data_IF_441904151590
#
_entry.id   IF_441904151590
#
_cell.length_a   1.000
_cell.length_b   1.000
_cell.length_c   1.000
_cell.angle_alpha   90.00
_cell.angle_beta   90.00
_cell.angle_gamma   90.00
#
_symmetry.space_group_name_H-M   'P 1'
#
loop_
_entity.id
_entity.type
_entity.pdbx_description
1 polymer ?
#
# COMPACT_ATOMS: atom_id res chain seq x y z
N UNK A 1 47.61 27.22 25.15
CA UNK A 1 46.91 27.03 23.82
C UNK A 1 46.15 25.79 23.31
N UNK A 2 45.14 25.04 24.07
CA UNK A 2 44.82 23.87 23.93
C UNK A 2 43.30 23.91 22.88
N UNK A 3 43.63 23.84 22.00
CA UNK A 3 42.71 23.89 20.46
C UNK A 3 41.84 22.28 21.00
N UNK A 4 40.51 22.90 21.62
CA UNK A 4 39.76 21.90 21.33
C UNK A 4 39.30 21.00 20.04
N UNK A 5 39.81 20.00 20.27
CA UNK A 5 39.58 18.71 18.68
C UNK A 5 38.00 18.89 18.58
N UNK A 6 37.86 19.45 17.11
CA UNK A 6 36.19 19.30 16.20
C UNK A 6 36.01 17.82 16.27
N UNK A 7 34.91 17.35 17.44
CA UNK A 7 34.14 16.34 16.83
C UNK A 7 33.62 16.04 16.02
N UNK A 8 34.41 14.96 15.58
CA UNK A 8 33.59 14.09 14.07
C UNK A 8 32.45 13.49 14.75
N UNK A 9 31.39 13.85 15.17
CA UNK A 9 30.33 12.96 16.38
C UNK A 9 29.03 13.18 15.12
N UNK A 10 29.06 14.85 14.83
CA UNK A 10 27.83 15.47 14.30
C UNK A 10 27.83 15.21 13.07
N UNK A 11 28.14 14.53 12.36
CA UNK A 11 28.06 14.11 10.95
C UNK A 11 27.39 13.37 10.68
N UNK A 12 27.35 12.06 11.67
CA UNK A 12 27.08 10.64 12.09
C UNK A 12 25.37 10.54 11.84
N UNK A 13 25.46 11.53 12.99
CA UNK A 13 23.49 11.57 13.69
C UNK A 13 23.02 12.75 12.74
N UNK A 14 23.34 13.86 11.79
CA UNK A 14 23.05 13.96 10.48
C UNK A 14 22.54 13.40 9.19
N UNK A 15 23.35 12.27 9.40
CA UNK A 15 22.88 11.60 8.09
C UNK A 15 21.99 9.89 8.44
N UNK A 16 22.16 9.52 9.55
CA UNK A 16 21.09 8.81 10.15
C UNK A 16 19.98 9.63 10.58
N UNK A 17 19.74 10.88 10.82
CA UNK A 17 18.62 11.29 10.66
C UNK A 17 17.93 11.72 9.44
N UNK A 18 18.48 11.63 8.26
CA UNK A 18 18.33 11.99 7.17
C UNK A 18 17.81 10.99 6.30
N UNK A 19 18.39 9.45 7.17
CA UNK A 19 18.18 8.32 6.20
C UNK A 19 16.62 7.98 6.99
N UNK A 20 16.25 8.38 8.29
CA UNK A 20 15.10 8.06 9.05
C UNK A 20 14.02 8.48 8.04
N UNK A 21 14.51 10.19 7.79
CA UNK A 21 13.19 10.64 7.15
C UNK A 21 13.39 10.22 5.73
N UNK A 22 13.97 9.88 4.68
CA UNK A 22 13.93 8.93 3.59
C UNK A 22 13.01 7.63 3.94
N UNK A 23 13.18 6.69 4.53
CA UNK A 23 12.58 5.77 4.54
C UNK A 23 11.09 5.89 5.09
N UNK A 24 10.74 7.22 6.13
CA UNK A 24 9.16 7.21 6.51
C UNK A 24 8.98 8.01 5.23
N UNK A 25 9.35 8.81 4.78
CA UNK A 25 8.94 9.30 3.36
C UNK A 25 8.25 8.24 2.14
N UNK A 26 9.16 7.08 2.15
CA UNK A 26 8.90 5.47 1.12
C UNK A 26 7.69 5.21 1.75
N UNK A 27 7.30 4.87 3.12
CA UNK A 27 6.47 4.15 3.77
C UNK A 27 5.26 4.97 3.36
N UNK A 28 5.36 6.26 3.46
CA UNK A 28 3.74 6.63 3.48
C UNK A 28 3.49 6.78 1.74
N UNK A 29 4.71 6.73 1.19
CA UNK A 29 4.42 6.91 -0.22
C UNK A 29 3.54 5.41 -0.47
N UNK A 30 4.22 4.89 -0.51
CA UNK A 30 3.82 2.59 -0.30
C UNK A 30 2.25 3.00 0.41
N UNK A 31 2.27 3.61 1.26
CA UNK A 31 0.91 3.51 1.92
C UNK A 31 -0.31 4.33 1.48
N UNK A 32 0.06 5.12 0.53
CA UNK A 32 -0.88 6.10 -0.32
C UNK A 32 -1.02 5.38 -1.36
N UNK A 33 -0.16 4.71 -2.13
CA UNK A 33 -0.32 3.18 -3.36
C UNK A 33 -1.10 2.03 -3.05
N UNK A 34 -0.73 2.14 -1.69
CA UNK A 34 -1.59 0.67 -1.55
C UNK A 34 -2.96 1.42 -1.18
N UNK A 35 -3.34 1.92 -0.66
CA UNK A 35 -5.10 2.76 -1.13
C UNK A 35 -5.42 2.98 -2.01
N UNK A 36 -4.76 3.52 -3.10
CA UNK A 36 -5.10 3.79 -4.86
C UNK A 36 -5.47 2.38 -5.14
N UNK A 37 -4.39 1.31 -4.46
CA UNK A 37 -4.49 -0.30 -5.37
C UNK A 37 -5.85 -0.54 -4.96
N UNK A 38 -6.27 -0.37 -3.32
CA UNK A 38 -7.22 -0.78 -2.88
C UNK A 38 -8.94 -0.77 -3.49
N UNK A 39 -8.91 0.96 -3.75
CA UNK A 39 -9.73 1.80 -4.68
C UNK A 39 -10.07 1.17 -6.12
N UNK A 40 -9.06 0.76 -6.74
CA UNK A 40 -8.89 -0.02 -8.81
C UNK A 40 -9.93 -1.63 -8.36
N UNK A 41 -8.78 -1.99 -7.05
CA UNK A 41 -9.15 -3.76 -7.34
C UNK A 41 -10.72 -3.48 -6.75
N UNK A 42 -11.31 -2.68 -6.01
CA UNK A 42 -12.67 -2.86 -5.53
C UNK A 42 -13.58 -2.32 -6.97
N UNK A 43 -13.27 -1.27 -7.62
CA UNK A 43 -13.73 -0.97 -9.23
C UNK A 43 -13.78 -2.09 -10.01
N UNK A 44 -12.53 -2.54 -9.93
CA UNK A 44 -12.20 -4.60 -10.72
C UNK A 44 -13.69 -5.24 -10.42
N UNK A 45 -13.45 -5.62 -9.00
CA UNK A 45 -14.27 -6.53 -8.49
C UNK A 45 -15.68 -6.11 -8.96
N UNK A 46 -16.33 -5.04 -8.16
CA UNK A 46 -17.61 -4.66 -8.84
C UNK A 46 -17.52 -4.48 -10.14
N UNK A 47 -16.95 -4.35 -11.61
CA UNK A 47 -17.12 -4.79 -12.93
C UNK A 47 -17.15 -6.68 -12.75
N UNK A 48 -16.33 -7.44 -12.58
CA UNK A 48 -16.86 -8.51 -12.89
C UNK A 48 -17.79 -8.97 -12.16
N UNK A 49 -18.08 -8.64 -11.19
CA UNK A 49 -19.21 -8.87 -10.50
C UNK A 49 -20.60 -8.58 -11.52
N UNK A 50 -20.95 -7.43 -11.55
CA UNK A 50 -21.89 -7.06 -12.86
C UNK A 50 -21.91 -7.38 -14.40
N UNK A 51 -20.73 -8.23 -14.17
CA UNK A 51 -20.34 -8.59 -15.84
C UNK A 51 -21.27 -10.05 -16.14
N UNK A 52 -21.06 -10.88 -14.55
CA UNK A 52 -21.27 -11.87 -13.62
C UNK A 52 -22.72 -11.67 -14.06
N UNK A 53 -23.01 -11.06 -13.48
CA UNK A 53 -24.53 -10.78 -12.85
C UNK A 53 -25.50 -10.65 -14.17
N UNK A 54 -24.57 -9.84 -15.58
CA UNK A 54 -25.34 -10.07 -16.49
C UNK A 54 -25.11 -10.81 -17.84
N UNK A 55 -24.59 -11.98 -17.17
CA UNK A 55 -24.57 -12.88 -18.13
C UNK A 55 -25.46 -13.81 -18.44
N UNK A 56 -26.44 -14.59 -19.66
CA UNK A 56 -27.05 -15.73 -19.24
C UNK A 56 -26.70 -17.07 -19.37
N UNK A 57 -26.98 -17.27 -18.68
CA UNK A 57 -26.61 -18.71 -18.26
C UNK A 57 -25.01 -18.90 -17.00
N UNK A 58 -24.62 -19.84 -16.53
CA UNK A 58 -23.46 -20.51 -15.94
C UNK A 58 -22.31 -20.26 -16.73
N UNK A 59 -21.17 -19.61 -16.41
CA UNK A 59 -19.78 -19.15 -16.82
C UNK A 59 -18.58 -19.73 -15.73
N UNK A 60 -18.61 -20.71 -16.07
CA UNK A 60 -16.92 -20.84 -15.36
C UNK A 60 -16.21 -20.10 -14.90
N UNK A 61 -15.76 -19.23 -16.21
CA UNK A 61 -14.39 -18.46 -15.94
C UNK A 61 -14.82 -17.12 -15.70
N UNK A 62 -16.37 -16.91 -15.91
CA UNK A 62 -16.59 -15.33 -15.03
C UNK A 62 -16.54 -15.67 -13.74
N UNK A 63 -16.80 -16.02 -13.46
CA UNK A 63 -16.94 -16.85 -11.90
C UNK A 63 -15.60 -16.95 -11.24
N UNK A 64 -14.54 -17.55 -11.92
CA UNK A 64 -13.36 -17.73 -11.69
C UNK A 64 -12.87 -15.74 -11.47
N UNK A 65 -13.07 -15.43 -12.65
CA UNK A 65 -12.62 -13.69 -12.65
C UNK A 65 -13.16 -13.30 -11.32
N UNK A 66 -14.49 -13.17 -10.99
CA UNK A 66 -15.58 -12.33 -10.04
C UNK A 66 -14.45 -12.80 -8.54
N UNK A 67 -14.03 -14.76 -8.24
CA UNK A 67 -13.62 -14.74 -6.60
C UNK A 67 -11.81 -14.36 -7.04
N UNK A 68 -11.06 -14.40 -8.35
CA UNK A 68 -9.79 -14.05 -7.94
C UNK A 68 -9.59 -12.32 -8.27
N UNK A 69 -10.71 -11.75 -8.78
CA UNK A 69 -10.90 -10.19 -7.96
C UNK A 69 -10.92 -9.74 -6.83
N UNK A 70 -11.82 -10.75 -6.06
CA UNK A 70 -12.37 -10.34 -4.15
C UNK A 70 -11.49 -10.88 -3.81
N UNK A 71 -10.52 -11.90 -3.84
CA UNK A 71 -9.13 -12.24 -3.39
C UNK A 71 -8.34 -11.50 -3.55
N UNK A 72 -8.41 -10.42 -3.95
CA UNK A 72 -7.10 -9.53 -4.75
C UNK A 72 -7.35 -8.21 -3.83
N UNK A 73 -9.04 -7.74 -3.56
CA UNK A 73 -9.21 -6.91 -2.61
C UNK A 73 -9.12 -6.79 -1.53
N UNK A 74 -9.42 -8.33 -0.72
CA UNK A 74 -9.35 -9.01 0.40
C UNK A 74 -7.86 -9.06 1.16
N UNK A 75 -7.31 -9.22 0.07
CA UNK A 75 -5.80 -9.33 0.66
C UNK A 75 -5.06 -7.80 0.46
N UNK A 76 -5.50 -7.29 -0.21
CA UNK A 76 -4.87 -5.68 0.21
C UNK A 76 -5.77 -4.88 1.49
N UNK A 77 -6.75 -5.08 1.54
CA UNK A 77 -7.63 -5.08 2.60
C UNK A 77 -6.67 -5.31 4.23
N UNK A 78 -6.06 -6.43 3.96
CA UNK A 78 -5.41 -7.25 5.24
C UNK A 78 -4.83 -6.61 5.74
N UNK A 79 -3.40 -6.42 4.47
CA UNK A 79 -2.45 -5.67 4.69
C UNK A 79 -2.50 -4.45 4.75
N UNK A 80 -3.55 -3.65 4.51
CA UNK A 80 -3.56 -2.24 4.80
C UNK A 80 -4.17 -2.29 6.43
N UNK A 81 -4.63 -3.50 6.86
CA UNK A 81 -4.95 -3.35 8.38
C UNK A 81 -3.64 -4.03 9.12
N UNK A 82 -2.81 -4.84 8.38
CA UNK A 82 -1.52 -4.54 9.07
C UNK A 82 -0.78 -3.92 9.30
N UNK A 83 -0.79 -2.95 8.53
CA UNK A 83 0.13 -1.72 8.33
C UNK A 83 -0.67 -0.59 9.14
N UNK A 84 -1.60 -0.65 9.88
CA UNK A 84 -2.18 -0.32 10.53
C UNK A 84 -3.00 1.55 9.63
N UNK A 85 -3.22 1.61 8.59
CA UNK A 85 -3.84 2.28 8.00
C UNK A 85 -5.20 2.80 8.49
N UNK A 86 -5.25 4.21 8.69
CA UNK A 86 -6.22 4.79 8.78
C UNK A 86 -7.00 5.55 7.49
N UNK A 87 -8.07 4.92 7.14
CA UNK A 87 -9.01 5.21 6.04
C UNK A 87 -9.12 7.19 6.10
N UNK A 88 -8.72 7.50 4.63
CA UNK A 88 -8.61 9.48 4.80
C UNK A 88 -10.02 9.27 5.75
N UNK A 89 -9.94 10.26 6.21
CA UNK A 89 -11.56 11.39 6.92
C UNK A 89 -12.22 12.12 5.72
#
# INVERSE_FOLDING_TARGET
MESRSRTHSGNKRHAKRKRKTRIGKLHKSYDEYLLELIEVTQEKWQKERELLDRSFGYDPRLEFEVKKAEMKYFYLFKEARYRQISGRK
#
